data_IF_520557379816
#
_entry.id   IF_520557379816
#
_cell.length_a   1.000
_cell.length_b   1.000
_cell.length_c   1.000
_cell.angle_alpha   90.00
_cell.angle_beta   90.00
_cell.angle_gamma   90.00
#
_symmetry.space_group_name_H-M   'P 1'
#
loop_
_entity.id
_entity.type
_entity.pdbx_description
1 polymer ?
#
# COMPACT_ATOMS: atom_id res chain seq x y z
N UNK A 1 -37.90 -19.58 -4.61
CA UNK A 1 -37.67 -19.89 -2.84
C UNK A 1 -37.19 -21.46 -2.55
N UNK A 2 -35.67 -21.47 -2.53
CA UNK A 2 -35.14 -22.20 -2.06
C UNK A 2 -36.25 -23.50 -0.55
N UNK A 3 -36.36 -24.87 -0.66
CA UNK A 3 -36.23 -25.00 0.16
C UNK A 3 -35.22 -25.37 1.54
N UNK A 4 -35.43 -23.94 2.63
CA UNK A 4 -34.39 -24.37 3.39
C UNK A 4 -34.54 -25.43 4.55
N UNK A 5 -33.46 -26.51 4.69
CA UNK A 5 -33.64 -27.28 5.22
C UNK A 5 -32.88 -26.63 6.95
N UNK A 6 -34.53 -26.76 8.17
CA UNK A 6 -33.96 -26.51 9.25
C UNK A 6 -33.64 -27.71 10.19
N UNK A 7 -32.32 -27.25 11.46
CA UNK A 7 -31.78 -27.72 12.10
C UNK A 7 -32.59 -28.82 12.57
N UNK A 8 -32.34 -30.56 12.40
CA UNK A 8 -32.82 -31.32 14.04
C UNK A 8 -33.19 -31.06 15.11
N UNK A 9 -31.52 -30.54 15.47
CA UNK A 9 -31.54 -29.89 16.82
C UNK A 9 -32.56 -28.43 16.55
N UNK A 10 -33.36 -28.79 18.10
CA UNK A 10 -34.36 -27.53 18.25
C UNK A 10 -33.87 -26.46 19.32
N UNK A 11 -32.72 -26.85 20.40
CA UNK A 11 -32.03 -25.94 20.83
C UNK A 11 -31.39 -24.50 19.77
N UNK A 12 -31.32 -23.51 20.42
CA UNK A 12 -30.63 -22.48 19.75
C UNK A 12 -29.34 -22.24 19.77
N UNK A 13 -28.58 -22.18 18.97
CA UNK A 13 -27.36 -22.14 19.34
C UNK A 13 -26.68 -20.79 19.51
N UNK A 14 -27.64 -19.83 19.86
CA UNK A 14 -26.86 -18.63 20.28
C UNK A 14 -27.47 -18.30 21.83
N UNK A 15 -28.80 -18.64 22.24
CA UNK A 15 -29.52 -18.22 23.35
C UNK A 15 -29.40 -19.25 24.32
N UNK A 16 -29.74 -20.54 23.35
CA UNK A 16 -30.59 -22.17 23.98
C UNK A 16 -31.98 -22.38 24.12
N UNK A 17 -32.57 -21.39 23.54
CA UNK A 17 -34.11 -21.59 24.16
C UNK A 17 -34.59 -22.55 22.81
N UNK A 18 -35.57 -22.95 22.77
CA UNK A 18 -35.97 -24.06 22.10
C UNK A 18 -36.94 -23.24 20.89
N UNK A 19 -36.45 -23.63 19.63
CA UNK A 19 -37.04 -23.33 18.01
C UNK A 19 -37.62 -24.48 17.72
N UNK A 20 -38.52 -24.11 17.23
CA UNK A 20 -39.69 -24.97 16.57
C UNK A 20 -39.53 -24.15 15.21
N UNK A 21 -39.05 -23.04 14.93
CA UNK A 21 -39.57 -22.43 13.88
C UNK A 21 -38.39 -21.89 13.11
N UNK A 22 -38.44 -21.56 11.91
CA UNK A 22 -37.27 -20.84 11.32
C UNK A 22 -36.45 -20.07 11.95
N UNK A 23 -36.88 -19.36 12.72
CA UNK A 23 -36.15 -18.14 13.54
C UNK A 23 -36.68 -18.05 15.01
N UNK A 24 -35.46 -17.89 15.85
CA UNK A 24 -35.60 -18.15 17.43
C UNK A 24 -36.57 -17.09 17.65
N UNK A 25 -37.45 -17.17 18.75
CA UNK A 25 -38.27 -16.43 18.80
C UNK A 25 -37.58 -14.97 19.67
N UNK A 26 -36.32 -15.57 20.78
CA UNK A 26 -36.04 -15.12 21.78
C UNK A 26 -34.74 -14.30 21.32
N UNK A 27 -34.06 -14.14 20.56
CA UNK A 27 -32.61 -13.88 19.99
C UNK A 27 -32.87 -13.47 18.51
N UNK A 28 -33.89 -13.99 17.76
CA UNK A 28 -34.01 -13.85 16.41
C UNK A 28 -33.04 -14.58 15.37
N UNK A 29 -32.24 -15.57 16.33
CA UNK A 29 -31.44 -16.38 15.37
C UNK A 29 -32.34 -17.34 14.00
N UNK A 30 -31.59 -17.32 13.39
CA UNK A 30 -32.13 -18.52 12.03
C UNK A 30 -31.96 -19.90 12.05
N UNK A 31 -32.38 -20.98 12.41
CA UNK A 31 -32.17 -22.33 12.44
C UNK A 31 -32.70 -22.85 11.57
N UNK A 32 -31.83 -22.70 10.83
CA UNK A 32 -31.37 -23.89 9.83
C UNK A 32 -30.15 -24.43 9.23
N UNK A 33 -30.04 -25.50 8.43
CA UNK A 33 -28.88 -25.96 8.26
C UNK A 33 -27.62 -25.09 7.11
N UNK A 34 -27.04 -24.13 7.68
CA UNK A 34 -26.32 -23.68 6.48
C UNK A 34 -25.11 -24.35 6.09
N UNK A 35 -25.56 -24.82 5.37
CA UNK A 35 -24.76 -25.12 3.73
C UNK A 35 -24.38 -24.14 3.00
N UNK A 36 -24.15 -22.98 3.17
CA UNK A 36 -23.96 -21.94 2.09
C UNK A 36 -22.77 -21.64 1.46
N UNK A 37 -23.27 -21.53 0.12
CA UNK A 37 -21.88 -20.94 -1.05
C UNK A 37 -21.31 -19.81 -0.36
N UNK A 38 -20.08 -19.33 -0.55
CA UNK A 38 -19.14 -18.63 0.10
C UNK A 38 -19.54 -17.22 -0.77
N UNK A 39 -20.42 -16.96 -1.83
CA UNK A 39 -20.77 -16.40 -2.97
C UNK A 39 -21.90 -15.76 -2.12
N UNK A 40 -23.11 -16.83 -2.00
CA UNK A 40 -24.42 -16.21 -1.30
C UNK A 40 -23.53 -15.63 0.15
N UNK A 41 -23.12 -16.10 1.04
CA UNK A 41 -22.54 -14.82 2.20
C UNK A 41 -22.13 -13.28 1.32
N UNK A 42 -21.04 -13.70 0.40
CA UNK A 42 -21.05 -12.19 0.02
C UNK A 42 -22.20 -10.92 -0.42
N UNK A 43 -23.36 -11.93 -1.24
CA UNK A 43 -24.41 -10.90 -1.85
C UNK A 43 -25.30 -10.25 -0.28
N UNK A 44 -25.16 -11.46 0.42
CA UNK A 44 -26.54 -11.03 1.57
C UNK A 44 -25.39 -9.79 2.30
N UNK A 45 -24.22 -9.96 2.47
CA UNK A 45 -23.02 -8.53 3.28
C UNK A 45 -23.48 -7.38 2.57
N UNK A 46 -23.23 -7.38 1.01
CA UNK A 46 -23.41 -6.13 0.57
C UNK A 46 -24.59 -5.21 0.74
N UNK A 47 -25.67 -6.08 0.59
CA UNK A 47 -27.17 -5.90 1.05
C UNK A 47 -27.11 -5.31 2.09
N UNK A 48 -26.90 -5.64 3.62
CA UNK A 48 -26.94 -4.69 4.73
C UNK A 48 -26.27 -4.13 5.10
N UNK A 49 -25.54 -2.92 4.24
CA UNK A 49 -24.32 -2.75 4.70
C UNK A 49 -24.47 -1.28 5.38
N UNK A 50 -25.13 -0.65 5.74
CA UNK A 50 -25.66 0.72 6.00
C UNK A 50 -26.14 0.34 7.32
N UNK A 51 -26.69 -0.69 7.78
CA UNK A 51 -27.37 -0.74 9.34
C UNK A 51 -25.84 -0.76 10.51
N UNK A 52 -26.03 0.43 11.35
CA UNK A 52 -24.90 0.84 12.30
C UNK A 52 -25.03 -0.24 12.97
N UNK A 53 -24.46 -1.39 13.64
CA UNK A 53 -25.04 -2.56 14.56
C UNK A 53 -24.21 -2.42 16.21
N UNK A 54 -25.35 -2.48 17.24
CA UNK A 54 -25.04 -2.22 18.62
C UNK A 54 -24.10 -3.24 18.82
N UNK A 55 -23.71 -4.60 17.77
CA UNK A 55 -22.73 -5.83 18.05
C UNK A 55 -21.21 -5.41 17.85
N UNK A 56 -21.23 -4.01 17.67
CA UNK A 56 -19.49 -3.85 17.07
C UNK A 56 -18.76 -4.08 18.40
N UNK A 57 -18.93 -3.25 19.33
CA UNK A 57 -17.73 -3.29 20.58
C UNK A 57 -17.72 -5.02 21.17
N UNK A 58 -18.86 -5.78 21.13
CA UNK A 58 -19.14 -7.27 21.42
C UNK A 58 -18.25 -7.79 20.21
N UNK A 59 -17.85 -7.34 19.09
CA UNK A 59 -16.85 -7.91 18.47
C UNK A 59 -15.90 -7.77 18.70
N UNK A 60 -15.36 -6.80 18.47
CA UNK A 60 -13.87 -6.08 17.95
C UNK A 60 -13.60 -6.32 19.42
N UNK A 61 -13.79 -6.39 20.88
CA UNK A 61 -13.29 -6.74 22.14
C UNK A 61 -12.53 -8.19 22.11
N UNK A 62 -13.09 -9.12 21.58
CA UNK A 62 -13.29 -10.84 21.21
C UNK A 62 -12.14 -10.66 20.11
N UNK A 63 -12.22 -10.28 19.21
CA UNK A 63 -11.75 -10.05 18.23
C UNK A 63 -9.98 -9.75 18.25
N UNK A 64 -9.84 -8.77 18.81
CA UNK A 64 -7.85 -8.37 19.76
C UNK A 64 -7.70 -9.10 20.37
N UNK A 65 -8.51 -9.44 21.99
CA UNK A 65 -7.96 -9.94 23.14
C UNK A 65 -8.15 -11.28 22.88
N UNK A 66 -8.93 -11.92 22.52
CA UNK A 66 -9.06 -13.68 22.61
C UNK A 66 -8.45 -14.21 20.88
N UNK A 67 -7.76 -14.56 20.55
CA UNK A 67 -6.89 -14.67 18.93
C UNK A 67 -7.79 -16.10 18.82
N UNK A 68 -8.87 -16.09 17.33
CA UNK A 68 -9.16 -17.34 17.35
C UNK A 68 -10.40 -17.43 18.06
N UNK A 69 -11.11 -17.21 18.62
CA UNK A 69 -12.09 -17.21 19.50
C UNK A 69 -13.41 -17.24 19.28
N UNK A 70 -13.04 -15.78 17.94
CA UNK A 70 -14.41 -15.51 17.76
C UNK A 70 -14.63 -16.27 16.64
N UNK A 71 -13.70 -16.44 16.13
CA UNK A 71 -14.35 -17.34 14.46
C UNK A 71 -14.71 -18.62 15.17
N UNK A 72 -14.36 -19.08 16.08
CA UNK A 72 -14.39 -20.55 16.79
C UNK A 72 -16.20 -20.45 16.80
N UNK A 73 -16.38 -19.63 17.68
CA UNK A 73 -18.02 -19.32 18.16
C UNK A 73 -18.66 -19.06 16.83
N UNK A 74 -18.56 -18.16 16.69
CA UNK A 74 -18.99 -17.96 14.59
C UNK A 74 -19.28 -19.60 13.74
N UNK A 75 -18.61 -19.93 13.56
CA UNK A 75 -18.48 -21.06 13.72
C UNK A 75 -19.42 -22.62 13.89
N UNK A 76 -19.30 -22.39 14.88
CA UNK A 76 -20.04 -23.33 15.66
C UNK A 76 -21.51 -23.00 15.70
N UNK A 77 -21.83 -21.64 15.53
CA UNK A 77 -23.31 -21.08 15.13
C UNK A 77 -23.86 -20.08 15.98
N UNK A 78 -22.71 -19.22 16.96
CA UNK A 78 -23.39 -18.00 17.69
C UNK A 78 -23.28 -16.66 16.80
N UNK A 79 -23.97 -16.94 15.82
CA UNK A 79 -23.81 -15.59 14.74
C UNK A 79 -24.68 -14.23 15.30
N UNK A 80 -25.51 -14.43 15.95
CA UNK A 80 -26.44 -13.29 16.41
C UNK A 80 -25.19 -12.36 17.44
N UNK A 81 -24.79 -13.05 18.46
CA UNK A 81 -23.86 -12.08 19.02
C UNK A 81 -23.06 -11.44 18.27
N UNK A 82 -22.69 -11.65 16.98
CA UNK A 82 -21.82 -10.74 16.62
C UNK A 82 -21.97 -10.90 14.62
N UNK A 83 -21.17 -9.48 14.49
CA UNK A 83 -21.07 -8.95 13.40
C UNK A 83 -20.66 -10.14 12.00
N UNK A 84 -21.37 -9.75 11.13
CA UNK A 84 -21.21 -10.46 9.60
C UNK A 84 -19.34 -10.82 9.57
N UNK A 85 -18.80 -11.45 9.06
CA UNK A 85 -17.64 -11.17 9.29
C UNK A 85 -17.07 -10.71 7.80
N UNK A 86 -17.27 -10.68 6.90
CA UNK A 86 -17.45 -9.93 6.01
C UNK A 86 -17.93 -8.23 5.95
N UNK A 87 -18.60 -8.00 6.62
CA UNK A 87 -19.08 -6.75 7.07
C UNK A 87 -18.10 -5.89 8.49
N UNK A 88 -17.96 -6.99 8.58
CA UNK A 88 -16.54 -6.97 9.71
C UNK A 88 -15.43 -6.67 8.93
N UNK A 89 -15.18 -7.45 7.87
CA UNK A 89 -13.96 -6.87 7.09
C UNK A 89 -13.99 -5.70 6.34
N UNK A 90 -15.15 -5.27 6.02
CA UNK A 90 -15.33 -4.30 5.19
C UNK A 90 -14.96 -2.95 5.69
N UNK A 91 -15.79 -2.99 6.82
CA UNK A 91 -15.90 -2.36 7.76
C UNK A 91 -14.11 -1.34 8.26
N UNK A 92 -13.71 -2.24 8.70
CA UNK A 92 -12.09 -2.45 9.02
C UNK A 92 -11.27 -2.12 8.16
N UNK A 93 -11.28 -2.52 6.98
CA UNK A 93 -10.43 -2.14 5.77
C UNK A 93 -10.94 -0.90 5.19
N UNK A 94 -12.20 -0.83 5.37
CA UNK A 94 -12.67 1.05 5.02
C UNK A 94 -11.57 2.31 5.89
N UNK A 95 -11.83 2.00 6.96
CA UNK A 95 -11.34 2.59 8.53
C UNK A 95 -9.45 2.35 8.45
N UNK A 96 -8.82 1.67 8.17
CA UNK A 96 -7.44 1.12 7.70
C UNK A 96 -7.07 1.68 6.84
N UNK A 97 -7.66 1.85 5.10
CA UNK A 97 -6.72 2.51 4.42
C UNK A 97 -7.20 4.06 3.96
N UNK A 98 -8.44 4.73 4.82
CA UNK A 98 -8.71 6.09 5.32
C UNK A 98 -7.41 6.44 5.89
N UNK A 99 -7.09 5.84 7.33
CA UNK A 99 -6.23 6.34 8.11
C UNK A 99 -4.92 6.03 7.20
N UNK A 100 -4.43 5.24 6.33
CA UNK A 100 -2.99 4.58 6.13
C UNK A 100 -3.03 6.07 4.56
N UNK A 101 -3.71 6.46 3.98
CA UNK A 101 -3.96 7.28 2.88
C UNK A 101 -4.18 8.60 3.12
N UNK A 102 -4.62 9.01 4.22
CA UNK A 102 -5.02 10.51 4.64
C UNK A 102 -3.89 10.91 5.50
N UNK A 103 -3.04 10.64 5.41
CA UNK A 103 -1.65 10.72 5.51
C UNK A 103 -0.82 11.57 4.39
N UNK A 104 -0.56 10.88 3.14
CA UNK A 104 -0.27 10.62 1.98
C UNK A 104 -0.64 12.51 1.47
N UNK A 105 0.24 13.33 1.44
CA UNK A 105 -0.10 14.73 1.10
C UNK A 105 0.49 14.58 -0.15
N UNK A 106 -0.60 14.67 -1.45
CA UNK A 106 0.29 14.80 -2.46
C UNK A 106 1.40 16.17 -2.82
N UNK A 107 2.18 15.65 -3.14
CA UNK A 107 3.38 16.41 -3.40
C UNK A 107 3.09 17.58 -4.74
N UNK A 108 1.86 18.32 -4.51
CA UNK A 108 1.49 19.40 -5.45
C UNK A 108 2.64 20.37 -5.76
N UNK A 109 3.38 19.82 -6.76
CA UNK A 109 3.93 20.44 -7.81
C UNK A 109 3.63 21.83 -8.65
N UNK A 110 3.29 22.97 -7.51
CA UNK A 110 3.27 23.96 -7.76
C UNK A 110 4.25 24.61 -9.11
N UNK A 111 2.99 24.85 -10.20
CA UNK A 111 3.34 25.46 -11.54
C UNK A 111 2.89 26.62 -11.28
N UNK A 112 4.08 27.17 -10.36
CA UNK A 112 4.12 28.62 -10.36
C UNK A 112 3.97 29.53 -12.08
N UNK A 113 3.58 29.55 -13.37
CA UNK A 113 3.34 30.44 -14.41
C UNK A 113 3.54 32.04 -13.65
N UNK A 114 4.47 32.45 -14.01
CA UNK A 114 5.04 33.89 -14.24
C UNK A 114 5.22 34.45 -15.18
N UNK A 115 4.24 34.62 -16.20
CA UNK A 115 4.40 35.56 -17.34
C UNK A 115 4.87 36.66 -17.01
N UNK A 116 6.02 36.91 -17.44
CA UNK A 116 6.07 38.68 -17.44
C UNK A 116 6.65 39.19 -18.86
N UNK A 117 5.80 39.34 -19.92
CA UNK A 117 6.64 39.90 -20.78
C UNK A 117 7.20 41.04 -20.40
N UNK A 118 8.59 40.85 -20.59
CA UNK A 118 8.87 42.39 -21.27
C UNK A 118 10.76 42.56 -21.97
N UNK A 119 10.64 42.83 -22.90
CA UNK A 119 11.48 43.25 -23.83
C UNK A 119 12.65 44.07 -22.95
N UNK A 120 14.35 43.51 -23.05
CA UNK A 120 14.87 44.36 -23.16
C UNK A 120 16.72 43.64 -23.93
N UNK A 121 16.64 44.26 -25.03
CA UNK A 121 17.90 44.31 -25.53
C UNK A 121 18.98 45.19 -24.54
N UNK A 122 20.35 45.47 -24.97
CA UNK A 122 21.78 44.65 -24.29
C UNK A 122 22.12 46.01 -23.73
N UNK A 123 23.22 44.87 -22.46
CA UNK A 123 23.84 45.79 -21.65
C UNK A 123 24.83 44.99 -20.37
N UNK A 124 25.96 45.25 -20.95
CA UNK A 124 27.28 45.07 -19.90
C UNK A 124 27.59 43.93 -19.38
N UNK A 125 28.60 43.35 -19.45
CA UNK A 125 29.04 41.96 -19.13
C UNK A 125 30.15 42.68 -17.77
N UNK A 126 30.75 44.16 -17.71
CA UNK A 126 32.23 44.69 -17.35
C UNK A 126 32.31 44.48 -15.97
N UNK A 127 31.28 44.20 -14.97
CA UNK A 127 31.38 44.77 -13.70
C UNK A 127 31.68 43.56 -12.44
N UNK A 128 31.40 42.44 -12.82
CA UNK A 128 31.29 40.97 -11.73
C UNK A 128 32.71 40.42 -11.23
N UNK A 129 33.95 40.72 -12.36
CA UNK A 129 35.27 40.25 -12.09
C UNK A 129 36.35 41.26 -11.37
N UNK A 130 35.76 42.52 -11.45
CA UNK A 130 37.21 43.78 -10.95
C UNK A 130 36.53 44.40 -9.36
N UNK A 131 35.25 43.65 -8.99
CA UNK A 131 35.03 43.75 -7.51
C UNK A 131 35.92 43.10 -6.74
N UNK A 132 36.18 41.49 -7.02
CA UNK A 132 36.90 41.11 -6.00
C UNK A 132 38.53 41.16 -5.70
N UNK A 133 39.64 41.44 -6.94
CA UNK A 133 40.70 41.97 -6.70
C UNK A 133 40.97 42.72 -6.06
N UNK A 134 40.28 44.09 -6.47
CA UNK A 134 40.04 45.39 -5.80
C UNK A 134 39.73 45.22 -4.51
N UNK A 135 38.67 44.39 -3.92
CA UNK A 135 38.93 44.02 -2.48
C UNK A 135 39.91 43.80 -1.91
N UNK A 136 40.39 42.38 -2.32
CA UNK A 136 41.66 41.63 -1.94
C UNK A 136 42.85 43.00 -2.08
N UNK A 137 43.01 43.27 -3.28
CA UNK A 137 43.77 45.33 -2.47
C UNK A 137 43.63 45.33 -1.34
N UNK A 138 42.45 46.06 -1.39
CA UNK A 138 41.92 46.75 0.13
C UNK A 138 42.42 46.16 1.31
N UNK A 139 42.13 44.94 1.67
CA UNK A 139 42.12 43.51 2.57
C UNK A 139 43.93 43.35 2.76
N UNK A 140 44.95 43.69 1.78
CA UNK A 140 46.40 42.82 1.66
C UNK A 140 47.14 44.57 2.57
N UNK A 141 46.43 45.51 2.27
CA UNK A 141 46.82 46.77 2.55
C UNK A 141 46.87 46.74 4.12
N UNK A 142 45.97 46.15 4.69
CA UNK A 142 46.04 46.13 5.95
C UNK A 142 47.07 45.03 7.07
N UNK A 143 47.45 44.73 6.03
CA UNK A 143 48.48 42.90 6.91
C UNK A 143 50.04 43.66 6.88
N UNK A 144 50.75 43.22 7.61
CA UNK A 144 51.95 43.67 7.76
C UNK A 144 53.17 42.64 7.01
N UNK A 145 52.96 42.56 6.01
CA UNK A 145 53.80 41.81 4.73
C UNK A 145 54.45 42.41 3.41
N UNK A 146 55.94 41.87 3.37
CA UNK A 146 56.54 42.60 2.39
C UNK A 146 55.56 42.97 1.29
N UNK A 147 56.03 43.78 0.61
CA UNK A 147 55.59 44.66 -0.47
C UNK A 147 55.93 43.51 -2.05
N UNK A 148 56.51 43.16 -1.88
CA UNK A 148 56.70 41.61 -2.84
C UNK A 148 56.07 40.65 -3.08
N UNK A 149 55.82 40.41 -1.75
CA UNK A 149 55.19 39.10 -1.48
C UNK A 149 53.57 39.14 -1.42
N UNK A 150 52.69 40.86 -1.19
CA UNK A 150 51.59 41.34 -1.56
C UNK A 150 51.46 41.31 -2.89
N UNK A 151 52.34 41.99 -4.19
CA UNK A 151 52.33 42.00 -5.54
C UNK A 151 51.94 40.68 -5.78
N UNK A 152 53.05 39.65 -5.65
CA UNK A 152 53.13 38.04 -6.06
C UNK A 152 51.24 37.59 -5.66
N UNK A 153 50.74 37.82 -4.91
CA UNK A 153 49.34 37.31 -4.65
C UNK A 153 48.51 38.33 -5.59
N UNK A 154 48.10 39.33 -5.60
CA UNK A 154 47.55 40.43 -6.63
C UNK A 154 47.55 39.69 -7.72
N UNK A 155 49.11 39.01 -8.10
CA UNK A 155 49.22 39.12 -9.43
C UNK A 155 48.88 37.45 -10.01
N UNK A 156 48.58 36.48 -8.66
CA UNK A 156 48.31 35.07 -8.90
C UNK A 156 46.66 35.18 -9.23
N UNK A 157 45.89 36.02 -8.07
CA UNK A 157 44.75 36.20 -8.74
C UNK A 157 44.11 36.40 -9.42
N UNK A 158 44.81 37.75 -10.12
CA UNK A 158 44.23 38.50 -10.75
C UNK A 158 44.21 37.18 -12.27
N UNK A 159 45.69 36.44 -12.29
CA UNK A 159 45.29 35.18 -13.31
C UNK A 159 44.42 33.91 -12.73
N UNK A 160 44.12 34.06 -11.51
CA UNK A 160 42.96 32.58 -11.35
C UNK A 160 41.89 33.19 -12.10
N UNK A 161 41.60 34.47 -11.69
CA UNK A 161 40.34 35.18 -11.89
C UNK A 161 39.70 35.23 -13.35
N UNK A 162 41.31 35.41 -14.45
CA UNK A 162 41.07 35.01 -15.70
C UNK A 162 40.88 33.92 -16.64
N UNK A 163 41.54 32.66 -15.79
CA UNK A 163 41.19 31.36 -16.12
C UNK A 163 39.78 30.72 -15.47
N UNK A 164 39.50 31.17 -14.53
CA UNK A 164 37.92 30.69 -14.01
C UNK A 164 36.50 31.05 -15.08
N UNK A 165 36.76 32.55 -15.61
CA UNK A 165 35.67 32.80 -16.27
C UNK A 165 35.65 32.18 -17.60
N UNK A 166 36.46 31.58 -17.96
CA UNK A 166 35.88 30.05 -19.16
C UNK A 166 35.20 28.59 -18.27
N UNK A 167 35.12 28.61 -17.36
CA UNK A 167 34.87 27.61 -16.35
C UNK A 167 33.94 27.47 -15.25
N UNK A 168 33.70 28.92 -14.35
CA UNK A 168 32.99 28.86 -13.21
C UNK A 168 31.79 29.57 -13.25
N UNK A 169 30.49 28.43 -13.75
CA UNK A 169 29.31 28.60 -13.02
C UNK A 169 28.94 28.27 -12.24
N UNK A 170 29.13 28.84 -10.80
CA UNK A 170 28.71 27.96 -9.29
C UNK A 170 27.58 28.05 -9.70
N UNK A 171 27.34 27.33 -9.28
CA UNK A 171 25.03 26.86 -8.54
C UNK A 171 25.67 26.74 -7.27
N UNK A 172 25.51 27.72 -6.42
CA UNK A 172 25.04 27.67 -4.70
C UNK A 172 23.59 27.52 -4.83
N UNK A 173 22.98 26.01 -4.94
CA UNK A 173 21.91 25.38 -4.42
C UNK A 173 21.51 24.03 -4.70
N UNK A 174 21.77 23.60 -3.73
CA UNK A 174 21.17 22.23 -3.30
C UNK A 174 19.74 21.82 -3.44
N UNK A 175 19.34 22.32 -5.03
CA UNK A 175 18.52 21.46 -5.11
C UNK A 175 19.32 20.80 -5.89
N UNK A 176 18.67 19.08 -5.53
CA UNK A 176 18.87 18.40 -6.28
C UNK A 176 17.93 18.44 -7.53
N UNK A 177 18.78 18.33 -8.91
CA UNK A 177 17.82 18.66 -9.85
C UNK A 177 17.72 16.96 -10.40
N UNK A 178 16.54 16.13 -9.27
CA UNK A 178 16.27 14.78 -9.68
C UNK A 178 16.23 14.68 -11.57
N UNK A 179 17.04 14.08 -11.94
CA UNK A 179 17.07 13.99 -13.60
C UNK A 179 15.46 13.18 -13.62
N UNK A 180 14.73 13.80 -14.28
CA UNK A 180 13.44 13.64 -15.16
C UNK A 180 13.87 12.03 -15.72
N UNK A 181 14.03 11.07 -15.33
CA UNK A 181 14.26 9.75 -15.72
C UNK A 181 12.80 8.87 -16.46
N UNK A 182 12.77 9.59 -17.80
CA UNK A 182 11.61 8.34 -18.32
C UNK A 182 12.28 7.46 -18.28
N UNK A 183 11.23 6.60 -18.41
CA UNK A 183 11.03 4.88 -18.52
C UNK A 183 11.80 5.01 -20.00
N UNK A 184 12.69 4.07 -20.14
CA UNK A 184 13.45 3.71 -21.73
C UNK A 184 14.38 2.58 -21.34
N UNK A 185 14.19 2.10 -22.18
CA UNK A 185 14.53 0.81 -22.12
C UNK A 185 14.46 0.03 -23.53
N UNK A 186 16.09 -1.42 -23.99
CA UNK A 186 16.16 -1.87 -25.61
C UNK A 186 15.06 -2.57 -26.01
N UNK A 187 13.49 -2.79 -24.69
CA UNK A 187 12.71 -4.04 -24.98
C UNK A 187 11.52 -3.22 -25.11
N UNK A 188 11.70 -1.97 -24.94
CA UNK A 188 10.05 -1.41 -25.22
C UNK A 188 10.66 -0.03 -25.98
N UNK A 189 9.73 0.30 -26.83
CA UNK A 189 9.36 1.66 -27.82
C UNK A 189 9.95 3.01 -26.95
N UNK A 190 11.17 4.10 -28.19
CA UNK A 190 11.31 4.86 -27.64
C UNK A 190 10.24 5.76 -27.92
N UNK A 191 9.33 5.75 -28.99
CA UNK A 191 8.56 6.93 -29.31
C UNK A 191 7.78 7.30 -27.84
N UNK A 192 7.83 8.78 -29.03
CA UNK A 192 7.25 9.94 -28.03
C UNK A 192 5.50 9.88 -27.85
N UNK A 193 4.58 8.85 -28.73
CA UNK A 193 3.23 9.14 -28.63
C UNK A 193 2.83 7.32 -29.04
N UNK A 194 1.44 7.33 -28.72
CA UNK A 194 1.13 6.07 -29.06
C UNK A 194 1.13 6.30 -30.28
N UNK A 195 0.14 6.90 -31.14
CA UNK A 195 0.16 6.97 -32.21
C UNK A 195 1.38 6.71 -33.19
N UNK A 196 1.97 7.82 -32.89
CA UNK A 196 3.48 7.38 -33.50
C UNK A 196 4.09 5.87 -33.55
N UNK A 197 4.00 5.08 -32.26
CA UNK A 197 4.19 3.88 -32.25
C UNK A 197 3.28 2.78 -33.17
N UNK A 198 2.36 2.93 -33.28
CA UNK A 198 1.06 2.68 -33.64
C UNK A 198 1.21 2.62 -35.60
N UNK A 199 1.44 3.62 -35.64
CA UNK A 199 1.63 3.90 -37.03
C UNK A 199 2.86 3.13 -38.02
N UNK A 200 4.07 2.47 -36.84
CA UNK A 200 5.14 2.29 -37.27
C UNK A 200 4.52 1.14 -37.05
N UNK A 201 4.23 0.12 -36.09
CA UNK A 201 3.81 -1.32 -36.16
C UNK A 201 2.76 -1.38 -37.41
N UNK A 202 1.92 -0.67 -37.88
CA UNK A 202 0.97 -0.84 -39.18
C UNK A 202 1.85 -0.98 -40.18
N UNK A 203 2.96 -0.35 -40.69
CA UNK A 203 3.82 -0.14 -41.48
C UNK A 203 4.81 -1.28 -41.73
N UNK A 204 4.54 -2.01 -40.73
CA UNK A 204 5.58 -3.36 -40.88
C UNK A 204 4.79 -4.26 -41.42
N UNK A 205 5.40 -5.50 -41.76
CA UNK A 205 5.00 -6.93 -42.04
C UNK A 205 4.05 -7.54 -40.95
N UNK A 206 3.04 -8.09 -41.41
CA UNK A 206 2.61 -8.98 -39.70
C UNK A 206 3.58 -9.82 -38.55
N UNK A 207 4.69 -10.43 -39.87
CA UNK A 207 5.60 -11.07 -39.37
C UNK A 207 6.50 -10.54 -38.29
N UNK A 208 6.76 -9.49 -38.25
CA UNK A 208 7.77 -8.16 -37.80
C UNK A 208 7.07 -7.17 -36.79
N UNK A 209 5.45 -7.36 -36.87
CA UNK A 209 5.41 -6.89 -35.21
C UNK A 209 5.57 -7.01 -34.26
N UNK A 210 5.32 -6.39 -33.21
CA UNK A 210 5.56 -6.01 -31.93
C UNK A 210 4.17 -7.35 -31.58
N UNK A 211 4.90 -8.92 -30.94
CA UNK A 211 3.75 -9.52 -30.35
C UNK A 211 3.22 -9.08 -28.95
N UNK A 212 2.03 -9.28 -28.78
CA UNK A 212 0.98 -8.87 -27.95
C UNK A 212 1.31 -8.30 -26.50
N UNK A 213 2.40 -8.93 -26.09
CA UNK A 213 3.08 -8.31 -24.99
C UNK A 213 3.89 -7.52 -25.04
N UNK A 214 4.96 -7.04 -26.20
CA UNK A 214 5.85 -6.07 -25.85
C UNK A 214 5.05 -4.80 -26.84
N UNK A 215 3.81 -4.94 -27.67
CA UNK A 215 3.10 -4.14 -28.16
C UNK A 215 2.39 -3.50 -26.86
N UNK A 216 1.53 -3.92 -26.18
CA UNK A 216 0.97 -3.68 -24.74
C UNK A 216 1.86 -3.20 -24.28
N UNK A 217 3.33 -3.36 -23.45
CA UNK A 217 4.06 -2.57 -22.92
C UNK A 217 4.89 -1.43 -23.00
N UNK A 218 4.99 -1.32 -25.02
CA UNK A 218 5.59 0.01 -25.57
C UNK A 218 4.19 1.12 -25.31
N UNK A 219 3.08 1.02 -25.46
CA UNK A 219 2.29 1.57 -25.42
C UNK A 219 2.37 2.39 -24.42
N UNK A 220 1.93 1.20 -23.06
CA UNK A 220 1.55 2.25 -21.59
C UNK A 220 3.27 2.75 -21.09
N UNK A 221 4.22 2.49 -21.76
CA UNK A 221 5.71 3.44 -21.44
C UNK A 221 5.40 4.41 -22.22
N UNK A 222 5.29 4.95 -23.13
CA UNK A 222 4.71 5.88 -23.53
C UNK A 222 3.75 6.81 -22.97
N UNK A 223 2.71 6.37 -22.26
CA UNK A 223 1.55 7.01 -21.70
C UNK A 223 2.21 7.35 -20.55
N UNK A 224 2.86 6.36 -19.78
CA UNK A 224 3.43 6.91 -18.71
C UNK A 224 4.15 7.84 -18.23
N UNK A 225 5.17 7.94 -19.94
CA UNK A 225 6.52 8.58 -19.81
C UNK A 225 5.62 10.38 -20.21
N UNK A 226 4.45 10.36 -20.60
CA UNK A 226 3.52 11.82 -20.81
C UNK A 226 3.17 12.45 -19.45
N UNK A 227 3.43 12.03 -18.14
CA UNK A 227 3.41 12.39 -16.98
C UNK A 227 4.82 13.07 -16.58
N UNK A 228 4.70 13.77 -15.79
CA UNK A 228 6.04 14.37 -15.50
C UNK A 228 6.78 13.76 -14.58
N UNK A 229 6.31 12.76 -13.81
CA UNK A 229 6.75 11.72 -13.05
C UNK A 229 6.63 10.37 -13.32
N UNK A 230 6.70 9.81 -14.23
CA UNK A 230 6.18 8.15 -14.92
C UNK A 230 6.05 7.45 -13.29
N UNK A 231 7.46 7.42 -12.55
CA UNK A 231 7.61 6.87 -11.22
C UNK A 231 6.45 6.98 -10.37
N UNK A 232 6.25 8.79 -10.01
CA UNK A 232 5.59 8.65 -9.09
C UNK A 232 3.81 8.46 -9.44
N UNK A 233 3.43 8.19 -10.74
CA UNK A 233 2.39 8.30 -11.48
C UNK A 233 1.88 6.55 -10.90
N UNK A 234 3.00 5.81 -11.58
CA UNK A 234 3.03 4.50 -11.59
C UNK A 234 2.73 3.97 -10.12
N UNK A 235 3.62 4.90 -8.74
CA UNK A 235 3.21 4.32 -7.86
C UNK A 235 2.23 4.49 -7.01
N UNK A 236 1.62 5.64 -7.31
CA UNK A 236 0.04 6.20 -7.25
C UNK A 236 -0.74 5.24 -7.66
N UNK A 237 -1.18 4.71 -8.85
CA UNK A 237 -1.83 3.60 -9.19
C UNK A 237 -1.95 2.37 -8.74
N UNK A 238 -0.48 2.03 -8.45
CA UNK A 238 -0.30 0.56 -7.73
C UNK A 238 -1.23 0.79 -6.33
N UNK A 239 -0.72 2.03 -5.18
CA UNK A 239 -1.01 2.13 -4.54
C UNK A 239 -2.55 2.22 -4.21
N UNK A 240 -3.72 2.87 -5.11
CA UNK A 240 -4.99 2.83 -5.69
C UNK A 240 -5.27 1.23 -5.70
N UNK A 241 -4.59 0.04 -6.32
CA UNK A 241 -5.19 -0.78 -6.33
C UNK A 241 -5.19 -1.79 -5.03
N UNK A 242 -3.47 -1.13 -4.26
CA UNK A 242 -3.80 -2.49 -3.00
C UNK A 242 -5.01 -2.76 -2.10
N UNK A 243 -6.12 -2.15 -2.28
CA UNK A 243 -7.76 -2.51 -1.74
C UNK A 243 -8.45 -3.33 -2.42
N UNK A 244 -8.03 -3.36 -3.36
CA UNK A 244 -8.37 -4.46 -4.07
C UNK A 244 -7.89 -5.76 -4.52
N UNK A 245 -6.42 -5.65 -4.37
CA UNK A 245 -5.53 -6.78 -4.26
C UNK A 245 -6.08 -7.54 -2.80
N UNK A 246 -5.69 -6.80 -1.50
CA UNK A 246 -6.36 -7.52 0.18
C UNK A 246 -7.71 -7.99 -0.16
N UNK A 247 -8.98 -8.00 -0.81
CA UNK A 247 -9.86 -8.26 -1.57
C UNK A 247 -10.12 -10.01 -2.07
N UNK A 248 -9.02 -9.57 -3.14
CA UNK A 248 -8.58 -10.88 -3.53
C UNK A 248 -7.84 -11.86 -2.56
N UNK A 249 -6.77 -11.42 -2.10
CA UNK A 249 -6.26 -12.10 -1.64
C UNK A 249 -7.28 -12.85 -0.47
N UNK A 250 -8.26 -12.98 0.35
CA UNK A 250 -8.79 -13.28 1.18
C UNK A 250 -9.15 -14.93 1.01
N UNK A 251 -10.12 -14.73 -0.07
CA UNK A 251 -9.98 -16.45 -0.73
C UNK A 251 -9.14 -17.22 -1.09
N UNK A 252 -8.24 -16.34 -1.44
CA UNK A 252 -6.99 -17.03 -2.27
C UNK A 252 -6.17 -17.42 -0.64
N UNK A 253 -5.96 -16.60 0.29
CA UNK A 253 -5.93 -17.34 1.63
C UNK A 253 -6.40 -18.36 2.35
N UNK A 254 -7.76 -18.42 1.83
CA UNK A 254 -8.59 -19.36 2.46
C UNK A 254 -8.54 -20.33 1.77
N UNK A 255 -7.95 -20.62 0.52
CA UNK A 255 -7.97 -21.85 0.18
C UNK A 255 -6.47 -22.60 0.25
N UNK A 256 -4.93 -21.37 0.83
CA UNK A 256 -4.14 -21.99 1.49
C UNK A 256 -4.07 -22.46 2.34
N UNK A 257 -5.21 -22.39 3.12
CA UNK A 257 -5.75 -22.65 4.53
C UNK A 257 -6.38 -24.09 5.01
N UNK A 258 -7.09 -23.84 3.37
CA UNK A 258 -8.14 -25.44 3.25
C UNK A 258 -6.87 -26.59 2.69
N UNK A 259 -5.82 -26.27 2.00
CA UNK A 259 -4.74 -27.27 1.65
C UNK A 259 -3.78 -27.65 2.88
N UNK A 260 -3.17 -26.33 3.52
CA UNK A 260 -2.59 -27.06 4.98
C UNK A 260 -3.11 -27.43 5.75
N UNK A 261 -4.85 -27.09 6.28
CA UNK A 261 -5.46 -27.77 7.31
C UNK A 261 -6.07 -28.73 6.73
N UNK A 262 -6.32 -29.71 5.36
CA UNK A 262 -6.69 -30.62 4.86
C UNK A 262 -7.17 -31.94 5.62
N UNK A 263 -6.65 -32.14 6.61
CA UNK A 263 -7.05 -32.92 7.64
C UNK A 263 -7.73 -32.68 9.03
N UNK A 264 -8.14 -31.53 8.85
CA UNK A 264 -9.36 -30.83 9.78
C UNK A 264 -10.31 -31.01 9.31
N UNK A 265 -10.86 -31.69 8.21
CA UNK A 265 -12.53 -31.82 7.86
C UNK A 265 -13.06 -30.69 7.96
N UNK A 266 -12.65 -29.37 8.01
CA UNK A 266 -13.12 -28.17 7.61
C UNK A 266 -13.63 -27.66 6.46
N UNK A 267 -14.88 -27.10 6.39
CA UNK A 267 -15.52 -26.72 4.72
C UNK A 267 -14.68 -25.22 4.25
N UNK A 268 -14.83 -24.78 3.11
CA UNK A 268 -14.17 -23.94 2.60
C UNK A 268 -14.77 -22.61 3.10
N UNK A 269 -15.84 -22.37 3.44
CA UNK A 269 -16.58 -21.02 4.19
C UNK A 269 -16.01 -21.18 5.25
N UNK A 270 -15.80 -21.91 6.62
CA UNK A 270 -15.04 -21.68 7.04
C UNK A 270 -13.72 -21.26 7.44
N UNK A 271 -12.90 -21.65 6.28
CA UNK A 271 -11.64 -21.31 6.07
C UNK A 271 -11.83 -19.76 5.72
N UNK A 272 -12.57 -19.40 4.48
CA UNK A 272 -13.02 -17.67 4.05
C UNK A 272 -13.32 -16.98 5.74
N UNK A 273 -14.31 -17.54 6.72
CA UNK A 273 -14.77 -16.96 7.83
C UNK A 273 -13.33 -16.65 8.65
N UNK A 274 -12.14 -17.74 8.72
CA UNK A 274 -11.01 -17.23 9.43
C UNK A 274 -10.40 -16.24 8.68
N UNK A 275 -10.46 -16.34 7.52
CA UNK A 275 -9.57 -15.41 7.31
C UNK A 275 -10.32 -14.08 7.05
N UNK A 276 -11.32 -13.32 6.96
CA UNK A 276 -12.14 -12.48 7.44
C UNK A 276 -11.26 -12.16 8.16
N UNK A 277 -11.62 -13.00 10.24
CA UNK A 277 -11.60 -12.46 10.70
C UNK A 277 -9.86 -11.90 11.71
N UNK A 278 -9.21 -12.98 10.67
CA UNK A 278 -7.63 -12.96 10.82
C UNK A 278 -7.09 -11.40 10.28
N UNK A 279 -7.17 -11.07 9.24
CA UNK A 279 -7.29 -9.91 8.58
C UNK A 279 -7.94 -8.39 9.43
N UNK A 280 -8.81 -9.07 9.41
CA UNK A 280 -9.56 -7.47 10.55
C UNK A 280 -9.06 -7.20 11.78
N UNK A 281 -8.67 -8.33 12.25
CA UNK A 281 -7.99 -8.40 13.83
C UNK A 281 -6.22 -7.58 13.24
N UNK A 282 -5.90 -8.32 12.30
CA UNK A 282 -4.45 -7.31 11.96
C UNK A 282 -4.60 -6.17 11.68
N UNK A 283 -5.31 -5.68 10.97
CA UNK A 283 -6.04 -4.12 10.49
C UNK A 283 -6.19 -3.61 11.32
N UNK A 284 -6.89 -3.74 12.51
CA UNK A 284 -7.46 -3.28 13.40
C UNK A 284 -6.34 -3.20 15.13
N UNK A 285 -5.32 -4.30 14.74
CA UNK A 285 -4.36 -3.75 15.42
C UNK A 285 -2.89 -2.55 15.20
N UNK A 286 -3.05 -2.48 14.00
CA UNK A 286 -2.37 -1.80 12.82
C UNK A 286 -3.29 -0.26 13.20
N UNK A 287 -4.12 -0.24 13.19
CA UNK A 287 -5.27 0.91 13.41
C UNK A 287 -5.04 1.59 15.15
N UNK A 288 -5.08 0.50 16.00
CA UNK A 288 -4.61 0.88 17.38
C UNK A 288 -3.29 1.14 17.47
N UNK A 289 -2.28 0.47 16.89
CA UNK A 289 -0.70 1.05 17.07
C UNK A 289 -0.55 2.31 16.79
N UNK A 290 -1.16 2.49 15.23
CA UNK A 290 -1.18 3.85 14.65
C UNK A 290 -2.01 5.64 15.97
N UNK A 291 -3.24 4.76 15.96
CA UNK A 291 -3.89 5.72 17.32
C UNK A 291 -2.40 6.01 18.84
N UNK A 292 -2.31 4.78 18.85
CA UNK A 292 -1.21 4.79 20.22
C UNK A 292 0.06 5.97 19.76
N UNK A 293 0.27 5.67 18.76
CA UNK A 293 1.55 7.01 18.26
C UNK A 293 1.37 7.83 18.08
N UNK A 294 -0.37 8.04 17.54
CA UNK A 294 -0.52 9.55 17.55
C UNK A 294 -1.07 10.12 18.94
N UNK A 295 -1.63 9.41 20.01
CA UNK A 295 -1.95 9.90 21.33
C UNK A 295 -0.41 10.17 22.12
N UNK A 296 0.27 9.56 21.83
CA UNK A 296 1.94 9.24 22.97
C UNK A 296 2.67 9.96 22.21
N UNK A 297 3.45 9.83 21.18
CA UNK A 297 4.30 10.54 20.01
C UNK A 297 5.07 11.67 20.51
N UNK A 298 4.03 12.88 20.89
CA UNK A 298 4.00 13.89 21.19
C UNK A 298 4.87 13.78 22.80
N UNK A 299 4.60 13.18 23.46
CA UNK A 299 5.43 12.72 24.74
C UNK A 299 6.42 12.29 24.56
N UNK A 300 6.69 10.93 24.25
CA UNK A 300 7.64 9.76 24.96
C UNK A 300 7.63 9.23 23.47
N UNK A 301 9.32 9.03 22.64
CA UNK A 301 9.63 8.61 21.86
C UNK A 301 9.30 6.94 22.02
N UNK A 302 7.92 6.21 21.62
CA UNK A 302 8.01 4.77 21.62
C UNK A 302 7.72 4.49 20.63
N UNK A 303 8.16 4.72 19.31
CA UNK A 303 7.85 4.76 18.18
C UNK A 303 8.40 2.88 17.62
N UNK A 304 10.06 2.83 18.06
CA UNK A 304 10.65 1.46 17.85
C UNK A 304 10.06 0.25 18.72
N UNK A 305 9.74 0.65 20.12
CA UNK A 305 9.19 -0.02 20.96
C UNK A 305 7.91 -0.48 20.46
N UNK A 306 7.06 0.27 20.14
CA UNK A 306 5.94 -0.10 20.54
C UNK A 306 5.51 -0.72 18.78
N UNK A 307 6.63 -1.07 17.64
CA UNK A 307 6.49 -1.07 16.38
C UNK A 307 7.32 -2.96 16.82
N UNK A 308 8.17 -2.62 17.39
CA UNK A 308 8.91 -4.12 17.44
C UNK A 308 8.21 -5.06 18.88
N UNK A 309 6.99 -4.57 19.56
CA UNK A 309 6.16 -5.19 20.98
C UNK A 309 4.79 -5.31 19.79
N UNK A 310 4.36 -5.17 18.45
CA UNK A 310 3.41 -4.38 17.87
C UNK A 310 3.64 -6.16 16.71
N UNK A 311 5.13 -6.15 16.05
CA UNK A 311 5.07 -7.42 15.52
C UNK A 311 5.12 -8.64 16.21
N UNK A 312 5.68 -8.46 17.67
CA UNK A 312 5.71 -9.73 18.24
C UNK A 312 4.23 -9.85 18.77
N UNK A 313 2.94 -9.29 18.96
CA UNK A 313 1.56 -9.31 19.65
C UNK A 313 1.05 -9.87 18.12
N UNK A 314 1.54 -9.35 16.48
CA UNK A 314 0.55 -9.62 15.72
C UNK A 314 0.95 -11.25 15.52
N UNK A 315 2.60 -11.66 15.36
CA UNK A 315 2.97 -13.52 15.42
C UNK A 315 2.54 -14.17 16.61
N UNK A 316 2.60 -13.68 17.17
CA UNK A 316 1.45 -14.38 18.56
C UNK A 316 0.28 -14.49 18.27
N UNK A 317 -0.56 -13.85 17.60
CA UNK A 317 -2.10 -13.68 17.29
C UNK A 317 -2.10 -14.63 16.59
N UNK A 318 -1.45 -14.46 15.65
CA UNK A 318 -1.56 -15.53 14.47
C UNK A 318 -1.28 -17.06 14.97
N UNK A 319 -0.36 -17.20 15.67
CA UNK A 319 -0.22 -18.50 16.29
C UNK A 319 -1.08 -18.92 16.98
N UNK A 320 -1.85 -17.97 18.14
CA UNK A 320 -2.43 -18.76 19.17
C UNK A 320 -3.78 -18.87 18.47
N UNK A 321 -4.60 -17.62 17.17
CA UNK A 321 -5.89 -17.71 16.23
C UNK A 321 -5.73 -19.17 15.53
N UNK A 322 -5.11 -19.84 14.84
CA UNK A 322 -4.70 -20.82 14.43
C UNK A 322 -4.78 -22.07 15.44
N UNK A 323 -4.14 -22.20 16.33
CA UNK A 323 -4.36 -23.34 17.33
C UNK A 323 -5.76 -22.99 18.35
N UNK A 324 -6.66 -21.78 18.18
CA UNK A 324 -7.66 -21.85 19.02
C UNK A 324 -8.82 -22.49 17.89
N UNK A 325 -8.70 -22.11 16.63
CA UNK A 325 -9.68 -22.28 15.63
C UNK A 325 -9.03 -24.01 14.94
N UNK A 326 -8.13 -24.34 14.62
CA UNK A 326 -7.64 -25.81 14.31
C UNK A 326 -7.46 -26.78 15.34
N UNK A 327 -7.38 -26.50 16.42
CA UNK A 327 -7.24 -27.55 17.41
C UNK A 327 -5.68 -28.02 17.38
N UNK A 328 -5.10 -27.79 16.84
CA UNK A 328 -3.35 -28.18 16.10
C UNK A 328 -2.31 -28.33 17.24
N UNK A 329 -1.47 -29.52 17.57
CA UNK A 329 -0.79 -29.82 18.45
C UNK A 329 0.91 -28.40 18.13
N UNK A 330 1.28 -27.73 19.41
CA UNK A 330 2.40 -26.64 19.54
C UNK A 330 3.31 -26.38 18.25
N UNK A 331 3.99 -27.73 18.35
CA UNK A 331 5.43 -27.26 17.12
C UNK A 331 4.90 -27.57 15.96
N UNK A 332 3.54 -28.64 15.26
CA UNK A 332 2.59 -28.57 14.01
C UNK A 332 1.89 -27.34 13.87
N UNK A 333 1.84 -26.61 14.51
CA UNK A 333 1.46 -25.23 14.01
C UNK A 333 2.76 -24.31 14.03
N UNK A 334 3.75 -24.16 14.39
CA UNK A 334 4.78 -23.80 14.21
C UNK A 334 4.83 -24.29 12.68
N UNK A 335 5.39 -25.05 12.39
CA UNK A 335 5.86 -25.31 11.28
C UNK A 335 4.32 -25.40 10.16
N UNK A 336 3.57 -25.22 10.06
CA UNK A 336 1.98 -24.86 9.59
C UNK A 336 2.39 -23.45 9.46
N UNK A 337 2.81 -22.63 10.39
CA UNK A 337 2.54 -21.13 10.00
C UNK A 337 3.61 -21.20 9.15
N UNK A 338 5.28 -21.22 9.06
CA UNK A 338 6.19 -21.28 8.18
C UNK A 338 5.47 -21.52 6.75
N UNK A 339 5.11 -23.00 6.51
CA UNK A 339 4.28 -23.49 5.74
C UNK A 339 3.37 -22.40 4.97
N UNK A 340 2.37 -22.14 5.57
CA UNK A 340 1.90 -21.05 5.25
C UNK A 340 2.22 -19.54 4.58
N UNK A 341 2.97 -19.22 6.07
CA UNK A 341 3.60 -18.11 5.24
C UNK A 341 4.19 -17.76 3.62
N UNK A 342 4.97 -19.37 3.98
CA UNK A 342 5.60 -19.27 2.12
C UNK A 342 4.85 -19.25 1.41
N UNK A 343 3.76 -19.85 1.52
CA UNK A 343 2.41 -19.64 0.60
C UNK A 343 2.16 -18.68 0.38
N UNK A 344 1.50 -17.88 1.51
CA UNK A 344 1.14 -16.79 1.24
C UNK A 344 2.15 -15.21 0.24
N UNK A 345 3.66 -16.20 0.77
CA UNK A 345 4.27 -14.72 -0.16
C UNK A 345 4.12 -14.99 -1.83
N UNK A 346 4.17 -16.25 -2.11
CA UNK A 346 3.58 -16.17 -3.68
C UNK A 346 2.60 -15.89 -4.00
N UNK A 347 1.54 -15.95 -3.54
CA UNK A 347 0.04 -15.79 -3.95
C UNK A 347 0.31 -14.02 -4.26
N UNK A 348 0.62 -13.37 -2.84
CA UNK A 348 1.08 -12.25 -2.63
C UNK A 348 1.80 -11.80 -3.74
N UNK A 349 3.08 -12.15 -4.10
CA UNK A 349 3.64 -12.12 -5.29
C UNK A 349 3.12 -11.67 -6.51
N UNK A 350 2.47 -12.99 -6.92
CA UNK A 350 1.35 -13.36 -8.21
C UNK A 350 0.69 -12.37 -8.35
N UNK A 351 -0.18 -11.49 -7.04
CA UNK A 351 -1.29 -10.83 -6.96
C UNK A 351 -0.32 -9.16 -7.09
N UNK A 352 0.46 -8.78 -6.97
CA UNK A 352 1.01 -7.46 -6.79
C UNK A 352 1.38 -8.09 -8.55
N UNK A 353 2.38 -8.96 -9.25
CA UNK A 353 3.01 -8.47 -10.30
C UNK A 353 1.22 -8.49 -11.63
N UNK A 354 0.01 -9.53 -11.28
CA UNK A 354 -1.13 -9.16 -12.21
C UNK A 354 -1.48 -7.65 -11.81
N UNK A 355 -1.35 -7.23 -10.16
CA UNK A 355 -1.89 -5.63 -10.70
C UNK A 355 -0.87 -4.65 -11.05
N UNK A 356 0.31 -5.11 -10.83
CA UNK A 356 1.12 -4.29 -11.88
C UNK A 356 0.96 -4.29 -13.16
N UNK A 357 1.01 -5.33 -13.68
CA UNK A 357 0.25 -5.89 -15.17
C UNK A 357 -0.99 -4.78 -15.53
N UNK A 358 -1.89 -5.07 -14.29
CA UNK A 358 -3.30 -3.76 -14.70
C UNK A 358 -3.14 -2.84 -14.37
N UNK A 359 -2.44 -2.58 -14.04
CA UNK A 359 -1.97 -0.50 -13.51
C UNK A 359 -1.34 -0.20 -14.74
N UNK A 360 -0.42 -1.31 -15.93
CA UNK A 360 0.08 -1.34 -16.67
C UNK A 360 -1.56 -1.59 -17.77
N UNK A 361 -2.77 -2.03 -17.85
CA UNK A 361 -3.78 -1.82 -18.43
C UNK A 361 -4.65 -0.30 -18.55
N UNK A 362 -5.17 0.10 -17.24
CA UNK A 362 -6.55 0.73 -17.38
C UNK A 362 -6.21 1.87 -16.67
N UNK A 363 -5.09 3.04 -17.18
CA UNK A 363 -5.12 4.12 -17.34
C UNK A 363 -4.98 5.01 -18.51
#
# INVERSE_FOLDING_TARGET
MSSVKLRKEKDCLNCGHIVEEKFCPNCGQENIIVKEDALHMVAHAIADYFHFEHKFFGTLKPLLLKPGQLTKLYVEGKRVSFIHPIRLYIFISIVFFIAIFSGQKPEKSEAKETKTTTTLKPTEKDSLTNIDVKRLEKTLAYIPVDRKLKDSIINEAKKDVLKDSSNAGIKFGMGTKKKKSKWRGDWVSNDTTVAQYEKKQLALPKAERDGFIKHYFSKRVIELNQYPNPGEKFKEDLLHNIPKMMFLLLPLFALILKLVYINKKKFYYEHIIYSFHLHSAIFLSVLAMMLLKWLFGFVVNIDGWLEFLGVIYILWYIYRSLRTFYGSKRWITILKIFFLGFCYVIVFTICILIVMAFSFVMV
#
